data_IF_644675876759
#
_entry.id   IF_644675876759
#
_cell.length_a   1.000
_cell.length_b   1.000
_cell.length_c   1.000
_cell.angle_alpha   90.00
_cell.angle_beta   90.00
_cell.angle_gamma   90.00
#
_symmetry.space_group_name_H-M   'P 1'
#
loop_
_entity.id
_entity.type
_entity.pdbx_description
1 polymer ?
#
# COMPACT_ATOMS: atom_id res chain seq x y z
N UNK A 1 -22.59 3.88 0.94
CA UNK A 1 -21.30 3.37 1.83
C UNK A 1 -20.72 3.98 2.42
N UNK A 2 -19.86 4.02 3.21
CA UNK A 2 -19.23 4.81 3.87
C UNK A 2 -17.71 5.53 3.22
N UNK A 3 -16.87 6.13 3.50
CA UNK A 3 -15.99 6.42 3.31
C UNK A 3 -14.53 6.26 3.74
N UNK A 4 -13.99 5.70 2.73
CA UNK A 4 -11.80 4.73 3.20
C UNK A 4 -11.40 6.12 2.78
N UNK A 5 -10.44 6.34 3.95
CA UNK A 5 -9.51 7.12 3.50
C UNK A 5 -7.73 6.36 3.30
N UNK A 6 -7.84 6.92 1.92
CA UNK A 6 -6.36 6.46 1.26
C UNK A 6 -5.32 7.70 0.91
N UNK A 7 -4.04 7.03 2.19
CA UNK A 7 -3.08 8.04 2.40
C UNK A 7 -1.77 7.25 1.22
N UNK A 8 -1.58 7.98 0.74
CA UNK A 8 -0.73 7.92 -0.55
C UNK A 8 0.89 8.39 -0.19
N UNK A 9 1.87 7.63 0.65
CA UNK A 9 3.20 8.39 1.08
C UNK A 9 4.40 7.14 0.24
N UNK A 10 4.28 7.55 -0.59
CA UNK A 10 5.55 6.31 -1.44
C UNK A 10 5.95 7.08 -2.57
N UNK A 11 7.08 6.98 -3.25
CA UNK A 11 8.09 7.30 -3.72
C UNK A 11 7.70 7.47 -5.71
N UNK A 12 7.55 7.57 -6.20
CA UNK A 12 7.26 7.39 -7.92
C UNK A 12 7.88 6.47 -7.96
N UNK A 13 9.26 6.20 -8.12
CA UNK A 13 10.18 4.74 -8.16
C UNK A 13 9.54 4.05 -7.74
N UNK A 14 8.63 3.45 -6.57
CA UNK A 14 8.36 2.39 -6.37
C UNK A 14 6.84 2.51 -6.64
N UNK A 15 6.46 3.57 -7.63
CA UNK A 15 4.71 3.11 -8.10
C UNK A 15 4.48 1.72 -8.56
N UNK A 16 4.73 1.24 -9.14
CA UNK A 16 4.97 -0.17 -10.12
C UNK A 16 4.82 -1.28 -9.04
N UNK A 17 5.22 -1.27 -8.10
CA UNK A 17 5.41 -1.92 -6.96
C UNK A 17 4.04 -1.70 -6.11
N UNK A 18 4.05 -0.43 -5.39
CA UNK A 18 2.56 -0.14 -4.80
C UNK A 18 1.13 -0.19 -5.37
N UNK A 19 1.52 -0.03 -6.54
CA UNK A 19 0.05 -0.37 -7.60
C UNK A 19 -0.07 -1.64 -7.80
N UNK A 20 1.06 -3.02 -7.73
CA UNK A 20 0.87 -4.10 -7.77
C UNK A 20 0.11 -4.50 -6.37
N UNK A 21 0.50 -4.03 -5.31
CA UNK A 21 0.30 -4.87 -3.76
C UNK A 21 -1.37 -3.55 -3.50
N UNK A 22 -1.23 -2.48 -3.76
CA UNK A 22 -2.41 -1.77 -3.10
C UNK A 22 -3.51 -1.70 -4.03
N UNK A 23 -3.14 -2.20 -5.55
CA UNK A 23 -4.33 -1.92 -6.40
C UNK A 23 -5.56 -3.06 -6.70
N UNK A 24 -5.11 -4.08 -6.43
CA UNK A 24 -6.32 -5.17 -5.69
C UNK A 24 -6.98 -4.67 -4.48
N UNK A 25 -6.59 -4.28 -3.54
CA UNK A 25 -7.11 -3.52 -2.34
C UNK A 25 -8.37 -2.45 -2.44
N UNK A 26 -7.92 -1.56 -3.40
CA UNK A 26 -8.26 -0.14 -3.41
C UNK A 26 -9.52 -0.79 -5.10
N UNK A 27 -9.71 -1.36 -5.25
CA UNK A 27 -10.69 -2.15 -6.46
C UNK A 27 -11.69 -2.80 -5.47
N UNK A 28 -11.09 -3.56 -4.70
CA UNK A 28 -12.15 -4.72 -3.57
C UNK A 28 -12.93 -3.42 -2.50
N UNK A 29 -12.26 -2.09 -2.28
CA UNK A 29 -12.96 -0.82 -1.65
C UNK A 29 -13.96 -0.21 -2.97
N UNK A 30 -13.69 -0.41 -3.71
CA UNK A 30 -14.43 0.77 -5.09
C UNK A 30 -15.71 -0.66 -5.28
N UNK A 31 -15.18 -1.81 -5.39
CA UNK A 31 -16.08 -3.12 -6.18
C UNK A 31 -17.63 -2.99 -4.13
N UNK A 32 -17.11 -2.66 -3.48
CA UNK A 32 -18.11 -2.75 -2.35
C UNK A 32 -18.81 -1.68 -2.31
N UNK A 33 -19.07 -0.28 -3.02
CA UNK A 33 -18.96 0.96 -3.35
C UNK A 33 -19.01 1.93 -2.46
N UNK A 34 -17.82 2.01 -1.44
CA UNK A 34 -16.99 2.63 -0.44
C UNK A 34 -16.53 4.23 -1.28
N UNK A 35 -16.84 5.46 -0.96
CA UNK A 35 -15.86 6.56 -1.11
C UNK A 35 -14.78 6.46 -0.74
N UNK A 36 -13.83 7.47 -1.69
CA UNK A 36 -12.61 7.82 -1.43
C UNK A 36 -12.57 8.79 -0.63
N UNK A 37 -11.43 9.26 0.40
CA UNK A 37 -10.71 10.71 0.68
C UNK A 37 -9.29 10.18 -0.09
N UNK A 38 -8.78 10.96 -0.45
CA UNK A 38 -7.30 10.60 -1.00
C UNK A 38 -6.36 11.67 0.08
N UNK A 39 -5.30 11.20 0.58
CA UNK A 39 -4.70 12.13 1.89
C UNK A 39 -3.10 11.61 1.02
N UNK A 40 -2.10 12.87 1.22
CA UNK A 40 -0.46 12.29 1.60
C UNK A 40 0.17 12.97 2.02
N UNK A 41 0.89 12.88 3.05
CA UNK A 41 2.35 13.72 3.74
C UNK A 41 3.95 13.62 2.92
N UNK A 42 3.67 13.03 1.82
CA UNK A 42 4.56 13.53 -0.03
C UNK A 42 4.14 14.14 -0.60
N UNK A 43 4.83 15.60 -0.68
CA UNK A 43 4.85 16.16 -1.44
C UNK A 43 4.49 15.82 -3.13
N UNK A 44 4.97 14.88 -3.53
CA UNK A 44 4.66 14.74 -5.12
C UNK A 44 3.11 13.68 -4.83
N UNK A 45 3.00 13.11 -3.66
CA UNK A 45 1.73 12.14 -3.09
C UNK A 45 0.42 12.14 -3.57
N UNK A 46 -0.23 13.27 -4.22
CA UNK A 46 -1.33 13.34 -4.48
C UNK A 46 -1.55 13.54 -6.07
N UNK A 47 -0.35 13.79 -6.69
CA UNK A 47 -0.49 13.33 -8.12
C UNK A 47 -0.03 12.12 -8.48
N UNK A 48 0.21 11.14 -7.84
CA UNK A 48 0.27 9.80 -7.73
C UNK A 48 -0.76 8.71 -7.11
N UNK A 49 -1.46 9.33 -6.49
CA UNK A 49 -2.81 9.27 -6.28
C UNK A 49 -3.60 9.52 -7.34
N UNK A 50 -3.72 10.48 -8.03
CA UNK A 50 -4.60 10.56 -8.98
C UNK A 50 -4.29 9.68 -10.31
N UNK A 51 -3.05 9.45 -10.35
CA UNK A 51 -2.36 9.21 -11.37
C UNK A 51 -2.88 7.13 -11.21
N UNK A 52 -2.56 6.78 -9.81
CA UNK A 52 -3.42 5.10 -9.01
C UNK A 52 -4.65 5.15 -9.32
N UNK A 53 -5.21 6.19 -9.32
CA UNK A 53 -7.01 6.14 -9.06
C UNK A 53 -7.17 5.90 -10.90
N UNK A 54 -6.99 6.48 -11.57
CA UNK A 54 -7.08 6.65 -13.27
C UNK A 54 -6.72 5.34 -13.50
N UNK A 55 -5.91 4.59 -13.16
CA UNK A 55 -5.34 3.23 -13.20
C UNK A 55 -6.56 2.08 -13.05
N UNK A 56 -7.10 2.28 -11.57
CA UNK A 56 -8.13 1.43 -11.38
C UNK A 56 -9.74 1.96 -11.46
N UNK A 57 -9.92 3.14 -11.00
CA UNK A 57 -11.38 3.76 -11.43
C UNK A 57 -11.87 3.35 -12.83
N UNK A 58 -10.96 2.87 -14.13
CA UNK A 58 -11.51 2.87 -15.42
C UNK A 58 -12.54 1.63 -15.20
N UNK A 59 -12.38 0.93 -14.36
CA UNK A 59 -13.35 -0.40 -13.75
C UNK A 59 -14.97 -0.33 -12.84
N UNK A 60 -14.61 0.80 -12.59
CA UNK A 60 -15.96 1.56 -11.29
C UNK A 60 -16.87 2.97 -11.78
N UNK A 61 -16.45 3.63 -12.86
CA UNK A 61 -16.93 5.10 -12.92
C UNK A 61 -16.67 6.18 -11.70
N UNK A 62 -16.09 5.72 -10.78
CA UNK A 62 -15.70 7.06 -9.65
C UNK A 62 -15.55 8.01 -10.32
N UNK A 63 -16.36 9.30 -9.58
CA UNK A 63 -16.24 10.50 -10.02
C UNK A 63 -16.02 11.56 -9.14
N UNK A 64 -14.77 12.29 -9.42
CA UNK A 64 -14.15 13.42 -8.74
C UNK A 64 -15.43 14.01 -7.96
N UNK A 65 -15.83 14.41 -6.68
CA UNK A 65 -16.63 15.37 -5.66
C UNK A 65 -17.08 14.33 -5.26
N UNK A 66 -17.92 13.01 -6.18
CA UNK A 66 -19.07 12.19 -5.80
C UNK A 66 -18.52 11.39 -5.18
N UNK A 67 -17.91 10.39 -5.56
CA UNK A 67 -17.09 9.32 -5.54
C UNK A 67 -15.75 9.17 -4.63
N UNK A 68 -14.64 10.32 -5.22
CA UNK A 68 -13.99 10.35 -4.20
C UNK A 68 -13.46 11.86 -4.16
N UNK A 69 -12.08 11.75 -3.40
CA UNK A 69 -11.77 13.49 -3.41
C UNK A 69 -10.34 13.26 -3.23
N UNK A 70 -9.62 14.06 -3.95
CA UNK A 70 -8.23 14.28 -3.43
C UNK A 70 -8.32 15.21 -2.51
N UNK A 71 -7.56 15.15 -1.39
CA UNK A 71 -7.34 16.24 -0.29
C UNK A 71 -6.13 16.81 -0.31
N UNK A 72 -5.28 16.10 -1.11
CA UNK A 72 -4.04 17.12 -1.53
C UNK A 72 -2.72 16.82 -0.02
N UNK A 73 -1.72 17.45 -0.38
CA UNK A 73 -0.40 17.12 0.52
C UNK A 73 -0.96 17.46 1.82
N UNK A 74 -0.53 16.87 2.50
CA UNK A 74 -0.14 17.40 4.02
C UNK A 74 0.92 17.78 4.67
N UNK A 75 1.11 18.87 4.81
CA UNK A 75 2.48 19.34 4.90
C UNK A 75 2.65 19.66 6.34
N UNK A 76 4.07 19.76 7.33
CA UNK A 76 4.04 19.38 8.73
C UNK A 76 4.91 17.94 9.22
N UNK A 77 4.93 17.33 8.12
CA UNK A 77 5.60 15.70 8.55
C UNK A 77 4.84 15.32 9.48
N UNK A 78 5.57 14.58 10.83
CA UNK A 78 4.63 14.08 11.78
C UNK A 78 3.61 15.33 12.54
N UNK A 79 4.19 16.15 12.74
CA UNK A 79 3.03 17.27 13.26
C UNK A 79 2.06 17.79 12.24
N UNK A 80 2.27 17.11 11.48
CA UNK A 80 0.77 17.71 10.35
C UNK A 80 0.06 16.10 10.55
N UNK A 81 1.18 15.23 10.45
CA UNK A 81 0.03 13.82 10.44
C UNK A 81 -1.01 13.54 12.18
N UNK A 82 -0.07 14.30 13.05
CA UNK A 82 -0.86 14.74 14.32
C UNK A 82 -1.86 15.05 14.13
N UNK A 83 -2.10 17.01 13.69
CA UNK A 83 -2.64 17.53 13.37
C UNK A 83 -4.10 16.65 12.89
N UNK A 84 -3.78 15.97 11.43
CA UNK A 84 -5.00 15.74 10.68
C UNK A 84 -5.73 14.54 11.63
N UNK A 85 -4.84 13.36 12.50
CA UNK A 85 -5.57 12.46 13.31
C UNK A 85 -6.23 12.97 14.31
N UNK A 86 -6.04 14.25 15.04
CA UNK A 86 -6.45 15.04 15.83
C UNK A 86 -7.70 15.94 15.56
N UNK A 87 -7.94 16.35 14.54
CA UNK A 87 -8.81 17.17 13.85
C UNK A 87 -8.56 18.03 12.32
N UNK A 88 -9.00 16.01 11.56
CA UNK A 88 -8.78 16.78 10.35
C UNK A 88 -9.19 17.76 9.52
N UNK A 89 -10.78 18.40 9.61
CA UNK A 89 -11.18 19.44 9.39
C UNK A 89 -9.67 20.71 9.04
N UNK A 90 -9.63 20.82 10.32
CA UNK A 90 -8.78 21.81 10.59
C UNK A 90 -7.22 21.80 9.98
N UNK A 91 -6.69 20.48 9.86
CA UNK A 91 -5.23 19.87 9.24
C UNK A 91 -5.38 20.30 8.04
N UNK A 92 -6.62 19.90 7.09
CA UNK A 92 -6.84 20.37 5.65
C UNK A 92 -7.83 20.95 5.23
N UNK A 93 -7.21 22.15 4.43
CA UNK A 93 -8.12 23.34 4.19
C UNK A 93 -8.26 23.53 3.05
N UNK A 94 -9.52 23.32 1.80
CA UNK A 94 -9.18 23.26 0.61
C UNK A 94 -10.57 23.31 -0.01
N UNK A 95 -10.86 23.54 -1.32
CA UNK A 95 -11.91 23.61 -2.04
C UNK A 95 -12.23 23.44 -3.52
N UNK A 96 -13.62 22.10 -3.82
CA UNK A 96 -13.90 21.73 -4.85
C UNK A 96 -14.71 22.24 -5.65
N UNK A 97 -14.58 23.23 -6.77
CA UNK A 97 -15.62 24.21 -7.32
C UNK A 97 -16.49 24.89 -6.58
N UNK A 98 -15.46 25.49 -5.71
CA UNK A 98 -15.60 26.96 -5.20
C UNK A 98 -16.60 26.14 -3.52
N UNK A 99 -16.78 24.85 -3.32
CA UNK A 99 -16.96 24.31 -2.02
C UNK A 99 -15.94 24.16 -1.37
N UNK A 100 -15.85 23.61 0.01
CA UNK A 100 -15.13 23.08 0.95
C UNK A 100 -15.43 21.76 0.72
N UNK A 101 -14.26 21.42 0.91
CA UNK A 101 -13.91 19.63 0.57
C UNK A 101 -14.74 18.93 1.66
N UNK A 102 -14.88 19.32 3.01
CA UNK A 102 -15.99 18.86 3.92
C UNK A 102 -17.10 18.83 4.02
N UNK A 103 -17.56 19.76 2.87
CA UNK A 103 -19.10 19.75 2.43
C UNK A 103 -19.42 19.10 1.22
N UNK A 104 -18.05 17.90 0.18
CA UNK A 104 -18.82 17.91 -0.46
C UNK A 104 -19.09 16.01 0.25
N UNK A 105 -19.99 15.17 -0.77
CA UNK A 105 -20.37 13.86 -0.35
C UNK A 105 -19.56 12.86 0.21
N UNK A 106 -18.14 12.98 -0.32
CA UNK A 106 -17.13 11.68 0.66
C UNK A 106 -17.03 12.31 2.07
N UNK A 107 -17.12 13.53 2.00
CA UNK A 107 -16.59 14.14 3.26
C UNK A 107 -17.59 14.29 4.15
N UNK A 108 -18.92 14.65 3.68
CA UNK A 108 -19.92 15.47 4.70
C UNK A 108 -20.49 15.22 6.07
N UNK A 109 -19.73 13.32 5.79
CA UNK A 109 -20.04 13.34 7.55
C UNK A 109 -18.56 13.12 8.15
N UNK A 110 -17.75 13.09 7.67
CA UNK A 110 -16.69 13.29 8.30
C UNK A 110 -16.11 14.44 9.36
N UNK A 111 -15.84 13.87 10.71
CA UNK A 111 -15.59 15.17 11.51
C UNK A 111 -14.35 14.63 12.30
N UNK A 112 -14.06 13.94 12.47
CA UNK A 112 -12.90 13.08 13.16
C UNK A 112 -12.19 12.05 11.93
N UNK A 113 -11.18 11.59 12.64
CA UNK A 113 -10.15 9.94 11.62
C UNK A 113 -11.20 9.14 12.21
N UNK A 114 -12.02 8.92 13.41
CA UNK A 114 -12.68 7.82 13.43
C UNK A 114 -13.68 7.59 12.84
N UNK A 115 -14.46 8.42 11.90
CA UNK A 115 -15.95 8.59 10.86
C UNK A 115 -15.51 8.06 9.89
N UNK A 116 -13.76 8.02 9.25
CA UNK A 116 -13.68 7.24 8.47
C UNK A 116 -14.17 5.22 8.24
N UNK A 117 -14.54 4.72 7.32
CA UNK A 117 -14.95 3.54 7.56
C UNK A 117 -13.82 2.65 7.37
N UNK A 118 -12.87 3.07 6.92
CA UNK A 118 -11.62 2.37 7.32
C UNK A 118 -10.44 3.60 6.84
N UNK A 119 -9.19 2.75 7.42
CA UNK A 119 -7.71 3.91 6.98
C UNK A 119 -6.90 2.80 6.16
N UNK A 120 -6.54 3.47 5.20
CA UNK A 120 -5.38 2.71 4.30
C UNK A 120 -4.46 3.32 3.74
N UNK A 121 -3.52 2.85 4.54
CA UNK A 121 -1.72 3.69 4.24
C UNK A 121 -1.33 2.83 2.97
N UNK A 122 -0.94 3.54 1.89
CA UNK A 122 0.17 2.68 0.85
C UNK A 122 1.62 3.22 1.20
N UNK A 123 2.55 3.04 1.40
CA UNK A 123 4.01 3.25 1.89
C UNK A 123 5.16 2.00 1.76
N UNK A 124 6.15 3.23 1.01
CA UNK A 124 7.27 2.60 0.79
C UNK A 124 8.31 3.32 2.50
N UNK A 125 8.05 4.06 2.70
CA UNK A 125 8.92 4.71 3.71
C UNK A 125 8.59 4.15 5.11
N UNK A 126 9.51 3.43 5.36
CA UNK A 126 9.38 2.91 6.75
C UNK A 126 9.30 4.18 7.92
N UNK A 127 9.64 5.11 8.46
CA UNK A 127 9.54 6.32 8.63
C UNK A 127 8.28 7.11 9.21
N UNK A 128 7.30 7.29 7.68
CA UNK A 128 6.34 8.06 7.68
C UNK A 128 5.40 6.29 8.21
N UNK A 129 5.42 5.30 7.80
CA UNK A 129 4.34 4.14 7.93
C UNK A 129 4.27 3.89 9.66
N UNK A 130 5.42 3.93 10.30
CA UNK A 130 5.47 4.00 11.50
C UNK A 130 5.02 5.34 12.16
N UNK A 131 5.36 6.39 11.90
CA UNK A 131 4.77 7.32 12.28
C UNK A 131 3.07 7.52 12.46
N UNK A 132 2.60 7.27 10.96
CA UNK A 132 1.02 6.90 10.84
C UNK A 132 0.64 5.99 12.11
N UNK A 133 1.22 4.93 12.43
CA UNK A 133 1.11 3.70 12.87
C UNK A 133 0.76 4.49 14.24
N UNK A 134 1.40 4.97 15.14
CA UNK A 134 1.95 5.44 16.28
C UNK A 134 1.19 6.70 16.37
N UNK A 135 0.69 7.48 15.61
CA UNK A 135 0.19 8.44 15.97
C UNK A 135 -1.98 8.39 15.83
N UNK A 136 -2.17 7.25 14.70
CA UNK A 136 -3.15 7.13 15.28
C UNK A 136 -4.03 5.85 15.28
N UNK A 137 -3.20 4.87 15.82
CA UNK A 137 -3.36 3.11 16.02
C UNK A 137 -4.33 3.64 17.46
N UNK A 138 -3.78 4.21 18.22
CA UNK A 138 -4.72 3.72 19.73
C UNK A 138 -6.14 4.55 19.64
N UNK A 139 -6.38 5.95 18.63
CA UNK A 139 -7.81 6.26 18.61
C UNK A 139 -8.36 5.33 17.74
N UNK A 140 -8.20 5.04 16.76
CA UNK A 140 -8.85 4.25 15.65
C UNK A 140 -9.13 2.80 16.10
N UNK A 141 -8.24 1.99 16.90
CA UNK A 141 -8.68 0.85 17.90
C UNK A 141 -9.60 0.85 18.52
N UNK A 142 -9.63 2.20 19.53
CA UNK A 142 -10.41 2.27 20.58
C UNK A 142 -11.84 2.69 20.03
N UNK A 143 -11.74 3.01 18.66
CA UNK A 143 -13.71 3.22 18.35
C UNK A 143 -13.91 1.99 16.87
N UNK A 144 -12.86 0.85 17.01
CA UNK A 144 -12.89 -0.16 16.18
C UNK A 144 -13.21 0.60 14.50
N UNK A 145 -12.33 1.41 13.92
CA UNK A 145 -12.19 1.75 12.77
C UNK A 145 -10.57 1.12 12.22
N UNK A 146 -11.01 0.06 11.04
CA UNK A 146 -10.18 -0.63 10.90
C UNK A 146 -9.24 0.28 9.87
N UNK A 147 -8.00 -0.50 10.63
CA UNK A 147 -6.40 0.26 10.09
C UNK A 147 -5.63 -0.73 9.50
N UNK A 148 -5.26 -0.14 8.30
CA UNK A 148 -4.73 -0.98 6.97
C UNK A 148 -3.64 -0.74 6.36
N UNK A 149 -2.64 -1.39 6.18
CA UNK A 149 -1.38 -1.19 5.18
C UNK A 149 -1.14 -1.71 4.03
N UNK A 150 -0.99 -1.13 3.52
CA UNK A 150 0.06 -1.70 2.21
C UNK A 150 1.01 -1.34 1.51
N UNK A 151 2.04 -1.95 2.13
CA UNK A 151 3.62 -1.75 2.03
C UNK A 151 4.84 -2.37 1.23
N UNK A 152 5.38 -1.49 0.64
CA UNK A 152 6.74 -2.37 -0.15
C UNK A 152 7.25 -3.53 0.27
N UNK A 153 7.72 -4.20 -0.26
CA UNK A 153 8.48 -5.17 0.31
C UNK A 153 9.92 -5.31 1.19
N UNK A 154 10.55 -4.00 1.18
CA UNK A 154 11.66 -3.00 1.95
C UNK A 154 10.85 -2.79 3.05
N UNK A 155 9.59 -2.44 3.49
CA UNK A 155 8.86 -1.59 4.06
C UNK A 155 8.32 -3.17 5.63
N UNK A 156 7.62 -3.68 4.80
CA UNK A 156 7.30 -5.02 5.31
C UNK A 156 8.11 -5.49 6.86
N UNK A 157 9.33 -5.78 7.14
CA UNK A 157 9.97 -6.37 7.80
C UNK A 157 9.29 -4.88 9.56
N UNK A 158 10.17 -4.09 8.95
CA UNK A 158 9.58 -2.55 10.22
C UNK A 158 8.14 -2.68 10.40
N UNK A 159 7.33 -2.88 9.06
CA UNK A 159 5.83 -2.72 9.87
C UNK A 159 5.33 -3.87 10.41
N UNK A 160 5.32 -5.35 9.86
CA UNK A 160 5.15 -6.30 10.52
C UNK A 160 4.98 -6.32 11.87
N UNK A 161 5.91 -5.84 12.85
CA UNK A 161 5.30 -5.79 14.08
C UNK A 161 4.10 -4.98 14.74
N UNK A 162 3.48 -4.04 14.05
CA UNK A 162 2.60 -3.38 14.67
C UNK A 162 1.32 -4.25 13.65
N UNK A 163 1.52 -4.93 13.08
CA UNK A 163 -0.05 -5.69 12.49
C UNK A 163 0.50 -7.09 13.73
N UNK A 164 1.57 -7.61 13.63
CA UNK A 164 1.32 -8.20 14.79
C UNK A 164 0.91 -8.20 16.14
N UNK A 165 0.56 -7.24 16.30
CA UNK A 165 0.54 -6.63 17.81
C UNK A 165 -1.00 -5.91 18.13
N UNK A 166 -1.51 -6.46 16.55
CA UNK A 166 -3.50 -5.84 16.70
C UNK A 166 -3.01 -3.84 16.77
N UNK A 167 -1.69 -3.41 16.41
CA UNK A 167 -2.17 -1.48 16.14
C UNK A 167 -2.59 -1.50 14.73
N UNK A 168 -1.99 -2.68 13.75
CA UNK A 168 -2.87 -2.57 12.12
C UNK A 168 -3.74 -3.79 12.12
N UNK A 169 -4.62 -3.68 11.67
CA UNK A 169 -5.96 -4.45 11.40
C UNK A 169 -5.61 -5.30 10.38
N UNK A 170 -5.09 -5.21 9.02
CA UNK A 170 -4.24 -6.25 8.14
C UNK A 170 -3.77 -5.10 7.41
N UNK A 171 -2.56 -5.88 6.63
CA UNK A 171 -1.30 -6.01 5.99
C UNK A 171 -0.71 -6.49 4.90
N UNK A 172 -0.97 -5.92 3.64
CA UNK A 172 -0.47 -6.62 2.59
C UNK A 172 0.87 -6.10 2.30
N UNK A 173 1.71 -6.99 1.53
CA UNK A 173 3.14 -6.38 1.26
C UNK A 173 4.15 -7.14 0.30
N UNK A 174 4.54 -6.36 -0.24
CA UNK A 174 5.18 -6.74 -1.72
C UNK A 174 4.03 -7.62 -2.82
N UNK A 175 4.86 -7.69 -3.77
CA UNK A 175 4.63 -8.57 -5.24
C UNK A 175 3.41 -9.55 -4.78
N UNK A 176 4.32 -10.75 -3.75
CA UNK A 176 3.63 -11.73 -3.34
C UNK A 176 2.45 -11.51 -2.47
N UNK A 177 2.18 -10.50 -1.57
CA UNK A 177 0.97 -10.20 -1.10
C UNK A 177 0.09 -9.35 -1.98
N UNK A 178 0.30 -8.39 -2.82
CA UNK A 178 -0.78 -8.58 -4.08
C UNK A 178 -1.04 -9.20 -4.77
N UNK A 179 -0.35 -10.41 -5.34
CA UNK A 179 -0.84 -11.46 -5.77
C UNK A 179 -1.50 -12.76 -5.15
N UNK A 180 -1.19 -12.46 -3.70
CA UNK A 180 -2.16 -13.73 -3.00
C UNK A 180 -3.55 -12.81 -2.43
N UNK A 181 -3.39 -11.97 -2.79
CA UNK A 181 -5.02 -11.02 -2.17
C UNK A 181 -5.37 -11.00 -3.59
N UNK A 182 -5.38 -11.04 -4.66
CA UNK A 182 -5.79 -10.76 -6.20
C UNK A 182 -6.68 -12.46 -5.85
N UNK A 183 -5.83 -13.57 -6.07
CA UNK A 183 -5.96 -14.76 -5.61
C UNK A 183 -7.29 -15.24 -5.01
N UNK A 184 -7.01 -14.50 -3.51
CA UNK A 184 -8.51 -14.52 -2.75
C UNK A 184 -9.53 -13.81 -3.20
N UNK A 185 -9.43 -12.96 -4.10
CA UNK A 185 -10.46 -12.62 -4.71
C UNK A 185 -10.76 -13.11 -6.00
N UNK A 186 -10.17 -14.27 -6.50
CA UNK A 186 -9.84 -14.60 -7.66
C UNK A 186 -10.44 -13.70 -8.92
N UNK A 187 -9.78 -12.45 -8.60
CA UNK A 187 -9.41 -11.80 -9.88
C UNK A 187 -8.10 -11.50 -10.16
N UNK A 188 -7.44 -11.61 -11.61
CA UNK A 188 -6.01 -11.44 -12.03
C UNK A 188 -6.07 -10.04 -12.33
N UNK A 189 -4.60 -9.63 -11.60
CA UNK A 189 -4.70 -8.35 -11.62
C UNK A 189 -2.74 -8.13 -11.88
N UNK A 190 -2.33 -6.66 -11.30
CA UNK A 190 -0.86 -6.50 -12.51
C UNK A 190 0.07 -6.90 -10.85
N UNK A 191 -0.65 -7.55 -9.58
CA UNK A 191 0.38 -8.23 -8.56
C UNK A 191 0.66 -9.74 -8.69
N UNK A 192 -0.60 -10.60 -9.69
CA UNK A 192 -0.10 -11.70 -9.90
C UNK A 192 0.87 -11.57 -11.61
N UNK A 193 0.20 -10.35 -12.19
CA UNK A 193 1.26 -10.63 -13.66
C UNK A 193 2.63 -10.12 -13.42
N UNK A 194 3.11 -9.47 -12.49
CA UNK A 194 4.37 -9.28 -11.45
C UNK A 194 4.87 -10.19 -10.79
N UNK A 195 4.25 -11.04 -10.00
CA UNK A 195 4.83 -11.84 -9.14
C UNK A 195 5.09 -12.92 -10.05
N UNK A 196 4.18 -13.58 -11.08
CA UNK A 196 3.90 -14.55 -12.03
C UNK A 196 5.77 -14.69 -12.44
N UNK A 197 5.62 -13.38 -13.17
CA UNK A 197 7.22 -12.67 -14.06
C UNK A 197 8.12 -13.46 -12.89
N UNK A 198 8.29 -11.98 -11.74
CA UNK A 198 9.59 -12.47 -10.79
C UNK A 198 9.65 -13.86 -10.77
N UNK A 199 8.60 -14.17 -9.77
CA UNK A 199 9.04 -15.75 -9.31
C UNK A 199 9.67 -17.22 -10.35
N UNK A 200 8.78 -16.95 -11.66
CA UNK A 200 9.81 -17.61 -13.06
C UNK A 200 11.72 -17.11 -12.94
N UNK A 201 11.76 -16.14 -12.92
CA UNK A 201 13.26 -15.80 -13.00
C UNK A 201 14.05 -15.87 -11.84
N UNK A 202 13.23 -16.25 -10.80
CA UNK A 202 14.42 -16.41 -9.33
C UNK A 202 13.93 -18.03 -9.10
N UNK A 203 13.21 -18.62 -10.20
CA UNK A 203 12.91 -20.45 -9.64
C UNK A 203 14.41 -20.79 -11.44
N UNK A 204 14.63 -19.81 -12.26
CA UNK A 204 15.52 -19.67 -12.85
C UNK A 204 17.24 -19.97 -12.55
N UNK A 205 17.47 -18.77 -11.38
CA UNK A 205 18.65 -18.26 -11.01
C UNK A 205 18.81 -19.80 -9.75
N UNK A 206 17.87 -20.27 -8.85
CA UNK A 206 17.88 -21.08 -8.53
C UNK A 206 18.30 -22.81 -9.15
N UNK A 207 17.71 -23.03 -10.46
CA UNK A 207 18.41 -23.70 -11.02
C UNK A 207 19.39 -23.50 -11.41
N UNK A 208 20.08 -22.66 -11.74
CA UNK A 208 21.34 -22.04 -12.47
C UNK A 208 22.21 -22.23 -11.44
N UNK A 209 21.92 -22.00 -9.97
CA UNK A 209 22.82 -22.14 -8.89
C UNK A 209 23.26 -23.51 -8.50
N UNK A 210 22.06 -24.39 -8.71
CA UNK A 210 22.12 -25.94 -8.17
C UNK A 210 22.76 -26.30 -9.16
N UNK A 211 22.64 -26.48 -10.64
CA UNK A 211 23.43 -26.70 -12.11
C UNK A 211 25.12 -26.34 -11.78
N UNK A 212 25.14 -25.06 -11.26
CA UNK A 212 26.72 -24.66 -10.99
C UNK A 212 27.46 -25.49 -10.08
N UNK A 213 26.76 -25.69 -9.33
CA UNK A 213 27.28 -26.38 -7.51
C UNK A 213 27.96 -27.46 -7.84
N UNK A 214 26.47 -28.20 -8.84
CA UNK A 214 27.06 -29.77 -9.32
C UNK A 214 27.86 -30.15 -9.67
N UNK A 215 28.28 -29.26 -11.13
CA UNK A 215 29.45 -29.21 -12.05
C UNK A 215 30.34 -28.81 -11.12
N UNK A 216 30.52 -28.05 -10.35
CA UNK A 216 31.82 -27.48 -9.42
C UNK A 216 31.88 -28.74 -8.52
N UNK A 217 31.43 -29.74 -8.04
CA UNK A 217 31.43 -30.88 -6.72
C UNK A 217 32.18 -31.89 -7.92
N UNK A 218 31.38 -32.20 -9.01
CA UNK A 218 31.82 -33.25 -10.33
C UNK A 218 33.18 -32.83 -10.43
N UNK A 219 33.64 -31.22 -10.84
CA UNK A 219 35.06 -31.13 -10.96
C UNK A 219 35.97 -31.45 -10.19
N UNK A 220 35.56 -30.84 -8.80
CA UNK A 220 36.56 -31.43 -7.40
C UNK A 220 36.48 -32.75 -7.30
N UNK A 221 35.92 -33.58 -7.38
CA UNK A 221 36.06 -34.95 -7.21
C UNK A 221 36.58 -35.57 -8.35
N UNK A 222 36.75 -34.92 -9.94
CA UNK A 222 37.85 -35.63 -10.88
C UNK A 222 39.06 -35.21 -10.31
N UNK A 223 39.39 -33.79 -10.11
CA UNK A 223 40.77 -33.41 -9.61
C UNK A 223 41.24 -34.14 -8.18
N UNK A 224 40.74 -34.70 -7.29
CA UNK A 224 40.95 -35.38 -6.38
C UNK A 224 41.68 -36.74 -6.88
N UNK A 225 40.63 -37.81 -7.61
CA UNK A 225 40.82 -38.64 -8.53
C UNK A 225 42.24 -38.81 -9.43
N UNK A 226 42.34 -37.63 -9.94
CA UNK A 226 43.26 -37.66 -11.08
C UNK A 226 45.02 -37.60 -9.70
N UNK A 227 44.91 -36.48 -8.44
CA UNK A 227 46.10 -36.73 -7.87
C UNK A 227 46.25 -37.58 -7.02
N UNK A 228 45.53 -38.86 -6.33
CA UNK A 228 45.58 -39.95 -6.00
C UNK A 228 46.01 -41.41 -6.81
N UNK A 229 46.42 -40.86 -8.23
CA UNK A 229 46.63 -41.60 -9.11
C UNK A 229 47.87 -41.01 -9.82
N UNK A 230 48.56 -40.53 -9.19
CA UNK A 230 50.49 -39.67 -9.77
C UNK A 230 50.62 -39.83 -8.05
#
# INVERSE_FOLDING_TARGET
>A
GGTVLVIFDYEAALSAELHAVAGPVVDHIMLRGQKLALLSSTPNGPALAERFLKATQSQHNYQPGADYLNLGYLPGGATGMLSFVSAPRNAVIGQLDGQSFWAQPPLINIAKITDFSAILILTDDVEKGRTWVEQASASLNAASTPFLMAVSAQAEPIIYPYYASAQVDGLVSGLNGGATYERLQGQAGLGREYWDAYSIGLFTAEILIVVGAILNLMAGLRARQKSEKE
#
